data_IF_944854782165
#
_entry.id   IF_944854782165
#
_cell.length_a   1.000
_cell.length_b   1.000
_cell.length_c   1.000
_cell.angle_alpha   90.00
_cell.angle_beta   90.00
_cell.angle_gamma   90.00
#
_symmetry.space_group_name_H-M   'P 1'
#
loop_
_entity.id
_entity.type
_entity.pdbx_description
1 polymer ?
#
# COMPACT_ATOMS: atom_id res chain seq x y z
N UNK A 1 61.01 42.52 3.81
CA UNK A 1 60.49 40.88 4.10
C UNK A 1 58.55 40.92 4.42
N UNK A 2 58.33 42.06 4.90
CA UNK A 2 56.46 42.29 5.21
C UNK A 2 55.83 42.62 4.02
N UNK A 3 56.74 42.85 2.81
CA UNK A 3 56.00 42.84 1.29
C UNK A 3 55.46 41.44 1.33
N UNK A 4 56.67 41.04 0.84
CA UNK A 4 56.28 39.81 -0.14
C UNK A 4 55.45 38.79 0.77
N UNK A 5 55.32 38.75 1.97
CA UNK A 5 54.01 38.04 3.12
C UNK A 5 52.92 38.15 2.74
N UNK A 6 52.64 39.24 2.38
CA UNK A 6 51.50 40.00 2.21
C UNK A 6 51.34 40.14 0.70
N UNK A 7 52.12 39.72 0.16
CA UNK A 7 51.76 39.17 -2.00
C UNK A 7 51.43 37.76 -1.95
N UNK A 8 52.20 37.16 -1.09
CA UNK A 8 51.83 35.76 -1.05
C UNK A 8 50.38 35.43 -0.32
N UNK A 9 49.74 35.68 0.87
CA UNK A 9 48.86 35.99 1.03
C UNK A 9 47.82 36.32 0.26
N UNK A 10 47.42 37.52 -0.19
CA UNK A 10 46.75 37.40 -1.46
C UNK A 10 46.79 36.80 -2.86
N UNK A 11 48.01 36.15 -3.06
CA UNK A 11 47.96 35.22 -3.64
C UNK A 11 46.98 33.50 -3.53
N UNK A 12 47.10 33.61 -2.36
CA UNK A 12 46.74 32.31 -1.46
C UNK A 12 44.89 32.50 -2.09
N UNK A 13 44.46 33.72 -1.58
CA UNK A 13 43.44 33.88 -1.34
C UNK A 13 42.69 33.82 -2.31
N UNK A 14 43.32 34.55 -3.62
CA UNK A 14 42.69 35.02 -4.93
C UNK A 14 42.64 33.00 -5.57
N UNK A 15 43.71 32.35 -5.02
CA UNK A 15 43.76 31.02 -5.40
C UNK A 15 42.73 30.01 -5.14
N UNK A 16 42.40 30.46 -3.49
CA UNK A 16 41.28 29.74 -2.82
C UNK A 16 39.48 30.06 -3.14
N UNK A 17 39.41 31.84 -3.92
CA UNK A 17 38.39 32.24 -4.05
C UNK A 17 38.29 31.46 -5.76
N UNK A 18 39.34 31.64 -6.84
CA UNK A 18 39.59 30.35 -7.70
C UNK A 18 39.35 29.32 -8.53
N UNK A 19 38.96 28.42 -7.12
CA UNK A 19 39.12 27.07 -7.20
C UNK A 19 37.51 26.71 -7.90
N UNK A 20 37.27 26.00 -8.91
CA UNK A 20 36.02 25.84 -9.41
C UNK A 20 35.43 25.23 -8.42
N UNK A 21 34.14 25.54 -7.96
CA UNK A 21 33.49 24.87 -6.83
C UNK A 21 32.73 23.38 -8.14
N UNK A 22 33.86 22.38 -8.05
CA UNK A 22 33.64 21.24 -8.46
C UNK A 22 32.59 20.46 -7.66
N UNK A 23 31.18 20.62 -8.46
CA UNK A 23 29.95 19.79 -8.49
C UNK A 23 29.42 19.59 -7.03
N UNK A 24 28.78 20.39 -5.89
CA UNK A 24 27.93 19.84 -5.90
C UNK A 24 26.90 19.96 -6.38
N UNK A 25 26.66 19.03 -7.10
CA UNK A 25 25.56 18.71 -7.83
C UNK A 25 24.27 18.86 -6.76
N UNK A 26 23.18 19.10 -7.05
CA UNK A 26 21.94 19.23 -6.09
C UNK A 26 21.70 18.38 -6.52
N UNK A 27 22.06 17.71 -4.39
CA UNK A 27 21.18 16.33 -4.56
C UNK A 27 19.94 16.46 -4.02
N UNK A 28 19.37 17.10 -5.71
CA UNK A 28 17.89 16.72 -6.21
C UNK A 28 17.55 15.46 -4.92
N UNK A 29 16.56 15.90 -4.16
CA UNK A 29 16.46 14.93 -3.11
C UNK A 29 15.24 14.16 -4.24
N UNK A 30 15.64 12.65 -4.42
CA UNK A 30 15.09 11.94 -4.94
C UNK A 30 13.63 12.17 -4.71
N UNK A 31 12.37 12.31 -5.67
CA UNK A 31 11.10 12.43 -5.33
C UNK A 31 10.63 10.99 -4.47
N UNK A 32 10.54 11.08 -2.95
CA UNK A 32 10.13 10.29 -2.91
C UNK A 32 8.65 9.86 -2.65
N UNK A 33 8.75 8.47 -2.86
CA UNK A 33 7.38 7.91 -3.17
C UNK A 33 6.52 7.92 -2.15
N UNK A 34 5.10 8.08 -2.11
CA UNK A 34 4.62 7.81 -0.54
C UNK A 34 3.59 6.76 -0.62
N UNK A 35 3.73 5.81 0.03
CA UNK A 35 3.25 4.37 0.61
C UNK A 35 2.51 4.61 1.94
N UNK A 36 1.31 4.01 1.83
CA UNK A 36 -0.05 3.94 2.46
C UNK A 36 0.38 2.25 2.59
N UNK A 37 0.36 2.22 3.98
CA UNK A 37 -0.29 0.97 4.60
C UNK A 37 -1.95 1.31 5.51
N UNK A 38 -2.81 0.72 5.33
CA UNK A 38 -3.99 0.38 6.07
C UNK A 38 -3.95 -0.82 6.56
N UNK A 39 -4.42 -1.13 7.58
CA UNK A 39 -4.96 -2.12 8.56
C UNK A 39 -6.47 -1.83 9.48
N UNK A 40 -7.32 -2.17 9.10
CA UNK A 40 -8.93 -2.05 9.49
C UNK A 40 -9.25 -2.29 10.71
N UNK A 41 -8.26 -3.68 11.07
CA UNK A 41 -8.37 -4.36 12.35
C UNK A 41 -7.20 -4.67 12.96
N UNK A 42 -5.96 -4.12 13.13
CA UNK A 42 -4.99 -4.30 13.71
C UNK A 42 -5.08 -4.48 15.10
N UNK A 43 -5.98 -3.84 15.81
CA UNK A 43 -5.97 -4.29 17.66
C UNK A 43 -6.89 -5.79 17.67
N UNK A 44 -7.30 -6.43 16.24
CA UNK A 44 -7.82 -7.71 16.76
C UNK A 44 -7.18 -8.80 15.87
N UNK A 45 -6.33 -8.51 14.70
CA UNK A 45 -5.69 -9.27 13.88
C UNK A 45 -4.23 -8.33 13.70
N UNK A 46 -3.54 -8.32 14.48
CA UNK A 46 -1.97 -7.67 13.60
C UNK A 46 -1.46 -8.00 12.75
N UNK A 47 -1.12 -6.96 11.74
CA UNK A 47 -0.17 -7.70 10.76
C UNK A 47 1.09 -8.02 10.94
N UNK A 48 1.23 -9.12 10.93
CA UNK A 48 2.39 -10.31 10.48
C UNK A 48 3.19 -9.21 9.65
N UNK A 49 4.45 -9.08 9.86
CA UNK A 49 5.72 -8.70 9.29
C UNK A 49 5.42 -7.63 8.86
N UNK A 50 4.98 -5.93 9.61
CA UNK A 50 4.58 -5.22 9.09
C UNK A 50 5.94 -4.31 9.81
N UNK A 51 6.81 -4.15 10.09
CA UNK A 51 8.08 -3.84 10.26
C UNK A 51 8.59 -4.34 9.11
N UNK A 52 8.51 -5.40 8.63
CA UNK A 52 9.81 -6.03 6.72
C UNK A 52 9.18 -5.28 6.32
N UNK A 53 7.84 -5.23 5.99
CA UNK A 53 7.24 -4.56 4.82
C UNK A 53 7.40 -3.12 5.13
N UNK A 54 7.09 -2.16 5.78
CA UNK A 54 7.66 -1.00 6.39
C UNK A 54 9.40 -0.83 5.63
N UNK A 55 10.08 -1.41 6.03
CA UNK A 55 11.43 -1.84 5.82
C UNK A 55 11.98 -2.20 4.44
N UNK A 56 10.81 -2.56 3.83
CA UNK A 56 11.26 -2.60 2.16
C UNK A 56 10.45 -1.96 1.42
N UNK A 57 9.43 -1.28 1.54
CA UNK A 57 9.19 0.01 1.09
C UNK A 57 10.29 1.19 1.73
N UNK A 58 10.34 1.32 2.51
CA UNK A 58 11.56 2.55 2.71
C UNK A 58 12.83 2.21 1.93
N UNK A 59 13.64 1.40 1.73
CA UNK A 59 14.54 0.69 1.07
C UNK A 59 14.10 0.81 -0.57
N UNK A 60 12.47 0.74 -1.08
CA UNK A 60 12.77 1.32 -2.17
C UNK A 60 12.32 2.44 -3.02
N UNK A 61 12.65 3.65 -1.42
CA UNK A 61 12.76 5.18 -1.61
C UNK A 61 11.32 5.43 -1.20
N UNK A 62 10.35 4.93 -0.92
CA UNK A 62 8.54 5.35 0.19
C UNK A 62 9.24 5.99 1.01
N UNK A 63 8.07 7.18 1.45
CA UNK A 63 7.92 7.62 2.87
C UNK A 63 7.08 6.66 3.24
N UNK A 64 6.68 6.04 4.09
CA UNK A 64 5.76 4.90 4.59
C UNK A 64 4.69 6.03 5.88
N UNK A 65 3.58 5.44 5.85
CA UNK A 65 2.44 5.85 6.65
C UNK A 65 1.81 4.56 6.65
N UNK A 66 1.29 4.44 8.14
CA UNK A 66 0.79 3.58 8.30
C UNK A 66 -0.24 3.96 9.37
N UNK A 67 -1.79 3.96 8.93
CA UNK A 67 -3.30 4.12 9.36
C UNK A 67 -3.50 2.14 9.90
N UNK A 68 -4.30 2.91 11.22
CA UNK A 68 -4.71 1.49 11.31
C UNK A 68 -6.46 1.85 12.42
N UNK A 69 -6.90 0.84 12.54
CA UNK A 69 -7.74 0.63 13.42
C UNK A 69 -9.21 1.84 13.36
N UNK A 70 -9.40 2.24 14.34
CA UNK A 70 -10.51 3.78 14.37
C UNK A 70 -9.76 4.53 13.79
N UNK A 71 -8.74 4.96 13.26
CA UNK A 71 -7.83 5.76 12.17
C UNK A 71 -8.32 5.88 10.60
N UNK A 72 -8.55 4.57 10.52
CA UNK A 72 -8.66 4.10 9.49
C UNK A 72 -10.66 4.49 9.01
N UNK A 73 -10.66 5.72 8.67
CA UNK A 73 -12.30 5.86 8.67
C UNK A 73 -12.67 6.08 6.86
N UNK A 74 -14.21 5.97 7.15
CA UNK A 74 -14.82 6.27 5.91
C UNK A 74 -14.57 7.33 5.01
N UNK A 75 -14.29 8.46 5.92
CA UNK A 75 -13.72 9.87 4.67
C UNK A 75 -12.43 9.32 4.95
N UNK A 76 -11.38 9.08 5.76
CA UNK A 76 -9.99 9.05 5.19
C UNK A 76 -9.85 7.51 3.47
N UNK A 77 -10.55 6.56 3.49
CA UNK A 77 -10.82 6.18 2.38
C UNK A 77 -10.91 6.38 1.23
N UNK A 78 -11.98 7.86 1.44
CA UNK A 78 -12.67 8.74 0.13
C UNK A 78 -11.43 9.50 -0.35
N UNK A 79 -11.20 10.41 0.98
CA UNK A 79 -10.49 11.76 0.42
C UNK A 79 -8.51 11.14 0.58
N UNK A 80 -8.26 10.43 1.23
CA UNK A 80 -6.88 10.52 1.35
C UNK A 80 -5.57 9.59 0.51
N UNK A 81 -6.50 8.50 -0.40
CA UNK A 81 -5.72 7.48 -0.98
C UNK A 81 -4.87 7.94 -2.31
N UNK A 82 -5.54 9.40 -2.98
CA UNK A 82 -5.26 9.54 -4.37
C UNK A 82 -3.82 10.39 -4.04
N UNK A 83 -3.53 11.14 -2.55
CA UNK A 83 -2.34 11.43 -2.28
C UNK A 83 -0.64 10.41 -1.79
N UNK A 84 -1.20 9.22 -2.29
CA UNK A 84 -0.28 8.06 -2.16
C UNK A 84 0.00 7.58 -3.25
N UNK A 85 1.51 7.24 -3.53
CA UNK A 85 1.91 6.03 -5.06
C UNK A 85 1.22 4.75 -5.06
N UNK A 86 1.75 3.96 -3.90
CA UNK A 86 1.41 2.92 -3.57
C UNK A 86 0.52 2.58 -1.99
N UNK A 87 -0.58 1.49 -2.51
CA UNK A 87 -1.76 1.44 -1.11
C UNK A 87 -1.24 0.00 -0.76
N UNK A 88 -1.28 -0.15 0.40
CA UNK A 88 -2.05 -1.53 0.80
C UNK A 88 -2.71 -1.32 2.32
N UNK A 89 -4.13 -2.33 1.66
CA UNK A 89 -5.09 -2.58 2.26
C UNK A 89 -5.54 -3.62 2.95
N UNK A 90 -5.32 -4.00 4.15
CA UNK A 90 -5.51 -4.87 4.82
C UNK A 90 -6.76 -4.75 5.58
N UNK A 91 -7.65 -5.93 5.59
CA UNK A 91 -9.00 -6.23 6.09
C UNK A 91 -10.15 -7.39 6.13
N UNK A 92 -10.35 -7.57 6.75
CA UNK A 92 -11.58 -9.11 7.26
C UNK A 92 -12.90 -8.59 5.85
N UNK A 93 -13.29 -9.04 5.76
CA UNK A 93 -15.06 -9.00 5.25
C UNK A 93 -15.80 -9.76 6.05
N UNK A 94 -16.92 -9.15 5.89
CA UNK A 94 -18.14 -9.71 6.71
C UNK A 94 -19.78 -9.94 5.58
N UNK A 95 -20.42 -10.30 5.60
CA UNK A 95 -21.59 -10.86 4.82
C UNK A 95 -22.66 -10.25 6.02
N UNK A 96 -23.57 -9.91 5.35
CA UNK A 96 -24.92 -9.42 5.55
C UNK A 96 -25.92 -8.62 4.68
N UNK A 97 -26.98 -9.01 5.02
CA UNK A 97 -28.18 -8.91 4.04
C UNK A 97 -27.93 -9.13 2.79
N UNK A 98 -27.48 -10.45 2.42
CA UNK A 98 -26.75 -10.96 0.76
C UNK A 98 -25.90 -9.60 0.01
N UNK A 99 -25.17 -9.19 1.57
CA UNK A 99 -24.04 -8.39 0.98
C UNK A 99 -22.83 -8.22 1.36
N UNK A 100 -21.35 -8.52 0.54
CA UNK A 100 -20.05 -8.29 0.95
C UNK A 100 -19.95 -7.27 1.63
N UNK A 101 -19.51 -7.05 2.73
CA UNK A 101 -18.67 -5.89 3.80
C UNK A 101 -17.31 -5.82 3.50
N UNK A 102 -16.25 -5.20 3.68
CA UNK A 102 -15.01 -4.65 3.63
C UNK A 102 -15.09 -3.90 4.92
N UNK A 103 -14.44 -4.46 6.02
CA UNK A 103 -14.63 -3.48 7.63
C UNK A 103 -13.41 -2.55 7.24
N UNK A 104 -13.83 -1.32 7.37
CA UNK A 104 -12.93 0.30 7.65
C UNK A 104 -12.24 0.34 9.22
N UNK A 105 -12.57 -0.02 9.97
CA UNK A 105 -12.13 0.24 10.95
C UNK A 105 -12.96 1.29 12.27
N UNK A 106 -13.08 2.25 11.59
CA UNK A 106 -13.97 3.03 12.23
C UNK A 106 -15.39 2.30 12.63
N UNK A 107 -15.60 2.79 13.99
CA UNK A 107 -17.20 2.39 14.61
C UNK A 107 -18.26 3.50 14.39
N UNK A 108 -19.67 3.06 14.38
CA UNK A 108 -20.67 4.23 14.33
C UNK A 108 -20.55 5.29 15.01
N UNK A 109 -20.61 6.39 14.56
CA UNK A 109 -20.29 7.91 15.28
C UNK A 109 -21.82 8.60 14.48
N UNK A 110 -21.95 9.16 15.54
CA UNK A 110 -23.27 10.64 14.79
C UNK A 110 -22.61 11.49 13.36
N UNK A 111 -21.73 11.81 13.81
CA UNK A 111 -21.40 12.32 12.33
C UNK A 111 -20.91 12.03 11.52
N UNK A 112 -20.94 10.11 11.42
CA UNK A 112 -20.53 9.54 10.74
C UNK A 112 -21.52 8.99 9.84
N UNK A 113 -22.76 8.74 10.52
CA UNK A 113 -24.22 8.42 9.77
C UNK A 113 -24.98 9.42 9.59
N UNK A 114 -24.47 10.53 9.80
CA UNK A 114 -25.28 11.94 9.22
C UNK A 114 -24.11 11.96 7.78
N UNK A 115 -22.88 12.25 8.10
CA UNK A 115 -22.15 12.72 6.30
C UNK A 115 -22.24 11.79 5.48
N UNK A 116 -22.88 10.58 5.92
CA UNK A 116 -22.53 9.30 4.87
C UNK A 116 -24.48 8.45 4.98
N UNK A 117 -25.28 9.56 5.26
CA UNK A 117 -26.66 8.75 5.59
C UNK A 117 -27.44 8.15 4.02
N UNK A 118 -26.80 8.78 3.31
CA UNK A 118 -27.43 8.08 1.40
C UNK A 118 -26.56 6.63 1.15
N UNK A 119 -25.71 6.61 2.21
CA UNK A 119 -24.91 5.21 1.86
C UNK A 119 -25.72 4.36 2.95
N UNK A 120 -25.72 4.47 4.14
CA UNK A 120 -26.21 3.64 4.86
C UNK A 120 -28.03 3.63 4.25
N UNK A 121 -28.61 4.00 3.72
CA UNK A 121 -29.92 3.86 2.83
C UNK A 121 -30.00 3.05 1.96
N UNK A 122 -28.98 3.24 1.60
CA UNK A 122 -28.63 2.43 0.27
C UNK A 122 -27.86 0.90 0.23
N UNK A 123 -27.70 0.59 1.77
CA UNK A 123 -26.74 -0.71 2.11
C UNK A 123 -25.83 -0.44 1.67
N UNK A 124 -25.35 0.84 1.52
CA UNK A 124 -23.49 0.33 1.26
C UNK A 124 -22.43 0.57 2.03
N UNK A 125 -22.99 1.20 3.64
CA UNK A 125 -22.08 0.91 4.27
C UNK A 125 -23.24 0.07 5.44
N UNK A 126 -22.80 -0.81 6.21
CA UNK A 126 -23.35 -1.46 7.16
C UNK A 126 -22.77 -1.14 8.81
N UNK A 127 -23.29 -1.04 9.65
CA UNK A 127 -22.72 -1.63 11.20
C UNK A 127 -23.30 -2.06 11.86
N UNK A 128 -23.81 -3.14 11.93
CA UNK A 128 -24.25 -4.31 12.58
C UNK A 128 -23.57 -5.12 13.13
N UNK A 129 -22.17 -5.32 12.73
CA UNK A 129 -20.82 -5.66 13.79
C UNK A 129 -20.29 -4.87 14.44
N UNK A 130 -21.09 -3.37 14.82
CA UNK A 130 -20.25 -2.64 15.53
C UNK A 130 -19.02 -1.79 14.93
N UNK A 131 -18.30 -2.10 14.18
CA UNK A 131 -16.96 -1.86 13.02
C UNK A 131 -17.70 -1.92 11.53
N UNK A 132 -17.84 -0.49 11.35
CA UNK A 132 -17.95 -0.16 9.74
C UNK A 132 -17.70 -0.95 8.86
N UNK A 133 -18.27 -1.28 7.70
CA UNK A 133 -18.59 -2.28 6.71
C UNK A 133 -18.22 -1.54 5.24
N UNK A 134 -18.16 -1.16 4.40
CA UNK A 134 -18.39 -0.69 2.73
C UNK A 134 -18.28 -1.91 2.14
N UNK A 135 -19.21 -1.42 1.45
CA UNK A 135 -19.98 -2.36 -0.04
C UNK A 135 -18.87 -2.60 -1.10
N UNK A 136 -18.98 -3.37 -2.13
CA UNK A 136 -18.38 -2.93 -3.51
C UNK A 136 -19.03 -1.74 -4.17
N UNK A 137 -20.06 -1.23 -3.86
CA UNK A 137 -21.38 -0.22 -4.64
C UNK A 137 -20.58 0.99 -3.84
N UNK A 138 -20.55 0.70 -2.30
CA UNK A 138 -19.42 2.68 -2.01
C UNK A 138 -18.52 2.28 -2.98
N UNK A 139 -17.94 1.81 -3.15
CA UNK A 139 -16.61 2.20 -4.08
C UNK A 139 -16.61 2.74 -5.12
N UNK A 140 -17.98 2.07 -5.93
CA UNK A 140 -18.32 2.50 -7.19
C UNK A 140 -18.60 3.87 -7.12
N UNK A 141 -19.48 4.02 -5.93
CA UNK A 141 -19.92 5.67 -5.91
C UNK A 141 -18.92 6.39 -5.67
N UNK A 142 -18.02 6.38 -4.53
CA UNK A 142 -16.93 6.92 -4.40
C UNK A 142 -15.83 7.22 -4.97
N UNK A 143 -15.41 6.33 -5.66
CA UNK A 143 -14.01 6.20 -6.94
C UNK A 143 -14.70 5.99 -8.35
N UNK A 144 -14.61 7.37 -8.98
CA UNK A 144 -14.94 7.58 -10.39
C UNK A 144 -13.82 7.81 -11.13
N UNK A 145 -13.65 7.61 -12.62
CA UNK A 145 -12.88 7.51 -13.09
C UNK A 145 -11.62 8.45 -13.16
N UNK A 146 -10.38 8.32 -12.94
CA UNK A 146 -9.40 8.97 -12.32
C UNK A 146 -9.35 9.43 -10.92
N UNK A 147 -10.18 9.72 -10.26
CA UNK A 147 -10.07 9.50 -8.45
C UNK A 147 -8.70 9.33 -8.31
N UNK A 148 -8.45 8.15 -8.62
CA UNK A 148 -6.98 7.57 -7.94
C UNK A 148 -5.85 7.49 -9.09
N UNK A 149 -5.79 8.69 -10.07
CA UNK A 149 -4.98 8.51 -10.61
C UNK A 149 -3.29 8.95 -10.24
N UNK A 150 -3.14 9.04 -9.51
CA UNK A 150 -1.90 9.06 -8.54
C UNK A 150 -1.20 7.48 -8.09
N UNK A 151 -2.33 6.88 -7.88
CA UNK A 151 -2.00 5.54 -7.05
C UNK A 151 -1.37 4.34 -8.60
N UNK A 152 -0.22 4.40 -7.87
CA UNK A 152 0.89 3.43 -8.89
C UNK A 152 0.24 2.07 -8.51
N UNK A 153 0.15 1.73 -7.81
CA UNK A 153 -0.10 0.20 -7.19
C UNK A 153 -1.21 0.25 -5.94
N UNK A 154 -1.90 -0.29 -5.77
CA UNK A 154 -2.59 -1.24 -4.74
C UNK A 154 -2.51 -2.82 -4.63
N UNK A 155 -2.35 -2.79 -3.06
CA UNK A 155 -2.14 -4.19 -2.79
C UNK A 155 -3.50 -4.34 -1.70
N UNK A 156 -4.33 -5.16 -2.19
CA UNK A 156 -5.46 -5.52 -1.19
C UNK A 156 -5.53 -7.10 -0.98
N UNK A 157 -5.38 -7.01 0.25
CA UNK A 157 -5.46 -8.03 1.55
C UNK A 157 -6.67 -8.15 2.28
N UNK A 158 -7.34 -9.11 1.41
CA UNK A 158 -8.35 -9.16 2.21
C UNK A 158 -9.37 -10.16 1.13
N UNK A 159 -10.17 -11.03 1.80
CA UNK A 159 -11.29 -12.22 1.13
C UNK A 159 -12.22 -11.21 -0.22
N UNK A 160 -12.07 -11.81 -1.14
CA UNK A 160 -12.85 -11.42 -2.59
C UNK A 160 -12.65 -9.75 -3.05
N UNK A 161 -11.15 -9.97 -2.56
CA UNK A 161 -10.95 -8.45 -2.92
C UNK A 161 -10.92 -8.15 -4.52
N UNK A 162 -11.09 -9.25 -5.47
CA UNK A 162 -10.93 -8.54 -6.66
C UNK A 162 -12.28 -7.94 -7.38
N UNK A 163 -13.43 -7.84 -6.75
CA UNK A 163 -14.31 -7.20 -6.47
C UNK A 163 -14.24 -5.50 -6.48
N UNK A 164 -13.61 -4.97 -5.63
CA UNK A 164 -12.92 -3.78 -5.50
C UNK A 164 -11.91 -4.03 -6.46
N UNK A 165 -11.02 -4.77 -6.42
CA UNK A 165 -9.71 -4.23 -7.07
C UNK A 165 -10.32 -3.91 -8.76
N UNK A 166 -11.48 -4.28 -9.41
CA UNK A 166 -12.03 -3.65 -10.62
C UNK A 166 -12.05 -2.62 -10.38
N UNK A 167 -12.76 -2.38 -9.38
CA UNK A 167 -13.37 -0.60 -9.10
C UNK A 167 -12.03 0.23 -9.11
N UNK A 168 -11.32 -0.16 -8.53
CA UNK A 168 -10.38 0.92 -8.35
C UNK A 168 -9.41 1.17 -9.50
N UNK A 169 -9.02 0.18 -10.19
CA UNK A 169 -8.27 -0.30 -11.60
C UNK A 169 -8.96 1.22 -12.47
N UNK A 170 -10.51 0.92 -12.57
CA UNK A 170 -11.35 1.53 -13.38
C UNK A 170 -11.51 3.66 -12.58
N UNK A 171 -11.27 3.39 -11.31
CA UNK A 171 -10.62 4.79 -11.11
C UNK A 171 -9.38 5.31 -10.69
N UNK A 172 -8.37 4.56 -11.52
CA UNK A 172 -7.33 5.46 -12.12
C UNK A 172 -5.97 4.17 -11.86
N UNK A 173 -5.94 3.34 -10.77
CA UNK A 173 -5.22 2.90 -10.44
C UNK A 173 -4.27 2.07 -11.12
N UNK A 174 -3.39 2.31 -11.51
CA UNK A 174 -2.52 1.39 -12.67
C UNK A 174 -2.52 0.07 -12.63
N UNK A 175 -1.68 -0.59 -11.45
CA UNK A 175 -1.88 -1.94 -10.85
C UNK A 175 -2.31 -2.22 -9.80
N UNK A 176 -2.82 -3.27 -9.72
CA UNK A 176 -3.21 -3.76 -8.40
C UNK A 176 -2.83 -5.22 -7.90
N UNK A 177 -2.80 -5.97 -7.34
CA UNK A 177 -2.46 -6.91 -6.44
C UNK A 177 -3.41 -7.29 -6.17
N UNK A 178 -4.34 -8.29 -6.26
CA UNK A 178 -5.69 -9.16 -5.16
C UNK A 178 -5.32 -10.25 -4.62
N UNK A 179 -5.60 -10.34 -3.76
CA UNK A 179 -6.10 -11.55 -2.95
C UNK A 179 -7.63 -12.10 -3.15
N UNK A 180 -7.70 -13.38 -4.05
CA UNK A 180 -8.61 -14.26 -4.46
C UNK A 180 -9.13 -15.38 -3.05
N UNK A 181 -10.69 -15.69 -3.52
CA UNK A 181 -11.14 -16.80 -2.47
C UNK A 181 -11.63 -15.98 -0.96
N UNK A 182 -11.46 -17.49 -0.49
CA UNK A 182 -12.19 -17.01 1.05
C UNK A 182 -10.77 -17.34 2.02
N UNK A 183 -10.79 -15.88 2.82
CA UNK A 183 -9.94 -16.71 4.31
C UNK A 183 -10.26 -15.83 5.13
N UNK A 184 -9.68 -15.71 6.62
CA UNK A 184 -9.41 -14.75 7.72
C UNK A 184 -8.13 -14.27 7.56
N UNK A 185 -8.41 -13.03 8.19
CA UNK A 185 -6.75 -12.56 8.30
C UNK A 185 -5.60 -13.18 9.28
N UNK A 186 -6.25 -14.18 10.57
CA UNK A 186 -6.61 -14.58 11.58
C UNK A 186 -4.67 -15.53 11.09
N UNK A 187 -4.56 -16.07 9.96
CA UNK A 187 -3.39 -17.20 8.85
C UNK A 187 -2.24 -15.88 8.55
N UNK A 188 -1.28 -15.63 9.88
CA UNK A 188 -0.31 -15.42 9.35
C UNK A 188 0.92 -15.14 8.02
N UNK A 189 0.15 -16.49 7.31
CA UNK A 189 0.84 -16.44 5.86
C UNK A 189 0.79 -16.17 5.24
N UNK A 190 -0.70 -15.26 5.49
CA UNK A 190 -1.07 -13.87 3.77
C UNK A 190 -0.28 -13.21 4.62
N UNK A 191 0.25 -12.56 5.50
CA UNK A 191 0.96 -11.76 5.77
C UNK A 191 2.54 -12.06 5.34
N UNK A 192 2.87 -13.62 5.22
CA UNK A 192 3.88 -13.21 4.97
C UNK A 192 4.13 -13.74 3.40
N UNK A 193 3.37 -13.81 2.87
CA UNK A 193 2.66 -13.58 1.15
C UNK A 193 3.05 -12.49 0.82
N UNK A 194 2.54 -11.53 1.24
CA UNK A 194 2.49 -10.03 1.53
C UNK A 194 3.34 -9.64 1.32
N UNK A 195 4.66 -9.95 2.57
CA UNK A 195 6.30 -9.86 2.97
C UNK A 195 6.84 -10.17 1.44
N UNK A 196 6.35 -11.43 1.24
CA UNK A 196 7.48 -11.60 -0.02
C UNK A 196 7.34 -10.88 -0.88
N UNK A 197 5.66 -10.43 -1.59
CA UNK A 197 5.44 -9.97 -2.79
C UNK A 197 6.03 -8.38 -2.40
N UNK A 198 6.09 -7.52 -1.62
CA UNK A 198 6.36 -6.24 -1.37
C UNK A 198 8.13 -7.03 -1.36
N UNK A 199 8.60 -7.43 -0.41
CA UNK A 199 9.99 -7.60 -0.53
C UNK A 199 10.89 -7.71 -2.18
N UNK A 200 9.59 -8.62 -2.90
CA UNK A 200 10.04 -8.43 -4.52
C UNK A 200 9.75 -7.28 -4.95
N UNK A 201 9.05 -6.34 -4.97
CA UNK A 201 8.64 -5.76 -5.55
C UNK A 201 9.91 -4.21 -5.31
N UNK A 202 10.12 -4.23 -3.84
CA UNK A 202 11.26 -3.29 -3.68
C UNK A 202 12.52 -3.73 -3.75
N UNK A 203 12.98 -5.25 -4.55
CA UNK A 203 13.97 -5.27 -5.19
C UNK A 203 14.08 -4.64 -6.58
N UNK A 204 13.10 -4.10 -7.18
CA UNK A 204 12.92 -3.39 -8.75
C UNK A 204 12.07 -4.79 -9.50
N UNK A 205 11.94 -5.34 -9.08
CA UNK A 205 10.83 -6.10 -10.33
C UNK A 205 9.85 -5.94 -10.48
N UNK A 206 9.20 -6.44 -11.77
CA UNK A 206 7.91 -6.53 -11.88
C UNK A 206 7.08 -6.75 -11.14
N UNK A 207 5.53 -5.96 -10.75
CA UNK A 207 4.53 -6.68 -10.72
C UNK A 207 4.20 -8.13 -10.78
N UNK A 208 4.11 -8.25 -11.30
CA UNK A 208 3.91 -10.02 -12.50
C UNK A 208 5.36 -10.63 -11.88
N UNK A 209 6.49 -10.25 -11.87
CA UNK A 209 7.62 -10.86 -11.41
C UNK A 209 7.22 -10.91 -9.66
N UNK A 210 7.38 -10.05 -9.27
CA UNK A 210 6.95 -10.70 -7.51
C UNK A 210 5.69 -11.20 -7.24
N UNK A 211 4.39 -10.91 -8.18
CA UNK A 211 3.48 -12.74 -7.41
C UNK A 211 3.88 -13.84 -8.29
N UNK A 212 4.97 -13.44 -8.99
CA UNK A 212 5.33 -15.41 -9.86
C UNK A 212 6.52 -15.60 -8.72
N UNK A 213 7.31 -14.92 -8.60
CA UNK A 213 8.20 -15.24 -7.30
C UNK A 213 7.70 -15.57 -5.56
N UNK A 214 6.67 -15.19 -5.42
CA UNK A 214 5.89 -15.51 -4.45
C UNK A 214 5.38 -16.98 -4.23
N UNK A 215 4.36 -16.67 -5.71
CA UNK A 215 3.66 -17.96 -5.55
C UNK A 215 4.89 -19.14 -5.90
N UNK A 216 6.11 -18.83 -6.84
CA UNK A 216 7.36 -20.34 -6.80
C UNK A 216 7.59 -20.81 -5.67
N UNK A 217 7.79 -19.96 -4.67
CA UNK A 217 8.59 -20.40 -3.26
C UNK A 217 7.64 -21.29 -2.97
N UNK A 218 6.38 -21.47 -2.84
CA UNK A 218 5.33 -22.34 -2.25
C UNK A 218 5.04 -23.51 -3.21
N UNK A 219 5.54 -23.47 -4.31
CA UNK A 219 5.35 -24.24 -5.29
C UNK A 219 6.80 -25.58 -4.77
N UNK A 220 7.65 -24.87 -4.81
CA UNK A 220 8.87 -25.58 -4.25
C UNK A 220 9.34 -26.39 -3.00
N UNK A 221 8.30 -26.04 -1.64
CA UNK A 221 8.36 -26.63 -0.68
C UNK A 221 7.49 -28.21 -1.10
N UNK A 222 8.84 -28.70 -0.77
CA UNK A 222 8.39 -30.32 -0.69
C UNK A 222 7.40 -30.78 0.67
N UNK A 223 6.43 -30.97 0.88
CA UNK A 223 5.16 -31.29 1.87
C UNK A 223 5.87 -33.01 2.48
N UNK A 224 6.21 -32.83 3.43
CA UNK A 224 6.50 -33.84 4.55
C UNK A 224 5.76 -35.22 4.23
N UNK A 225 4.62 -34.38 4.43
CA UNK A 225 3.10 -35.07 4.31
C UNK A 225 2.04 -35.10 3.04
N UNK A 226 2.40 -36.46 2.29
CA UNK A 226 1.48 -36.29 1.51
C UNK A 226 -0.29 -36.28 1.47
N UNK A 227 -0.87 -36.15 2.76
CA UNK A 227 -2.38 -35.90 2.72
C UNK A 227 -1.84 -33.81 2.44
N UNK A 228 -0.92 -33.20 2.97
CA UNK A 228 -1.01 -31.95 2.72
C UNK A 228 -1.20 -31.58 1.21
N UNK A 229 -2.08 -30.51 1.46
CA UNK A 229 -2.19 -29.67 -0.25
C UNK A 229 -1.16 -29.03 -0.59
N UNK A 230 -0.28 -28.90 -1.23
CA UNK A 230 0.78 -27.40 -2.06
C UNK A 230 -0.09 -26.47 -1.34
N UNK A 231 0.12 -25.28 -0.99
CA UNK A 231 -0.92 -24.35 -0.31
C UNK A 231 -0.61 -23.31 -1.70
N UNK A 232 -0.85 -22.78 -1.96
CA UNK A 232 -0.80 -21.84 -3.26
C UNK A 232 -1.29 -20.76 -3.08
N UNK A 233 -0.68 -19.68 -2.63
CA UNK A 233 -1.24 -18.21 -1.98
C UNK A 233 -2.24 -17.97 -3.38
N UNK A 234 -3.10 -17.25 -2.39
CA UNK A 234 -4.79 -16.89 -3.42
C UNK A 234 -3.95 -15.72 -3.83
N UNK A 235 -3.23 -15.05 -4.45
CA UNK A 235 -2.99 -13.98 -4.99
C UNK A 235 -2.92 -13.69 -6.34
N UNK A 236 -3.23 -12.59 -6.96
CA UNK A 236 -3.38 -12.22 -8.70
C UNK A 236 -2.92 -10.88 -8.70
N UNK A 237 -2.72 -10.24 -10.33
CA UNK A 237 -2.18 -8.94 -10.27
C UNK A 237 -3.50 -8.52 -11.39
N UNK A 238 -3.72 -7.60 -11.18
CA UNK A 238 -4.92 -6.98 -12.42
C UNK A 238 -4.00 -5.33 -12.81
N UNK A 239 -3.95 -4.76 -13.77
CA UNK A 239 -3.44 -3.82 -14.64
C UNK A 239 -1.91 -3.93 -15.44
N UNK A 240 -1.59 -3.07 -15.02
CA UNK A 240 0.36 -3.07 -15.46
C UNK A 240 1.00 -4.03 -15.18
N UNK A 241 0.92 -4.86 -15.74
CA UNK A 241 2.07 -6.10 -15.27
C UNK A 241 3.66 -5.57 -14.99
N UNK A 242 3.62 -4.83 -15.94
CA UNK A 242 5.45 -4.29 -16.04
C UNK A 242 5.47 -3.27 -14.73
N UNK A 243 4.42 -2.73 -14.34
CA UNK A 243 5.24 -1.39 -13.15
C UNK A 243 5.88 -2.60 -12.13
N UNK A 244 7.38 -1.25 -12.06
CA UNK A 244 8.42 -1.40 -10.99
C UNK A 244 7.57 -0.12 -10.00
N UNK A 245 8.40 -0.63 -8.91
CA UNK A 245 7.81 0.09 -7.42
C UNK A 245 9.36 1.11 -7.37
N UNK A 246 10.45 0.74 -7.77
CA UNK A 246 11.72 1.49 -7.63
C UNK A 246 12.56 2.39 -8.55
#
# INVERSE_FOLDING_TARGET
MQSLRRLYFAAFVVLIVSLPILGLTPVSAQAQGKALIISSLEKYVPMGYATQVESYLISAGYQVTFVKDTDVTINFLTTQLNKYDLIIWRTNVYSWDHTTYWYVGETSKTATLQAYAADFAAGLIDNTNGILGVSEGFFRRHFTSGSLSNVKLAILISSSSFSIAMVLLNAGVKSIIDYYGSFSLTFDMIDYVTRLVVKYLASGVTVKDSVWNTISRFLNQRMEDPLDSSYLPPIWWMGDSTLTIK
#
